data_IF_007931610722
#
_entry.id   IF_007931610722
#
_cell.length_a   1.000
_cell.length_b   1.000
_cell.length_c   1.000
_cell.angle_alpha   90.00
_cell.angle_beta   90.00
_cell.angle_gamma   90.00
#
_symmetry.space_group_name_H-M   'P 1'
#
loop_
_entity.id
_entity.type
_entity.pdbx_description
1 polymer ?
#
# COMPACT_ATOMS: atom_id res chain seq x y z
N UNK A 1 10.45 23.33 -3.82
CA UNK A 1 9.81 22.49 -2.88
C UNK A 1 8.86 21.60 -2.79
N UNK A 2 7.73 22.11 -3.53
CA UNK A 2 6.20 20.99 -3.51
C UNK A 2 6.57 19.57 -3.99
N UNK A 3 7.49 19.50 -4.86
CA UNK A 3 7.78 17.90 -5.57
C UNK A 3 8.12 17.11 -4.85
N UNK A 4 9.34 17.35 -3.84
CA UNK A 4 10.08 16.90 -2.97
C UNK A 4 9.25 16.42 -1.94
N UNK A 5 8.24 17.20 -1.63
CA UNK A 5 7.66 16.75 -0.23
C UNK A 5 6.71 15.92 -0.46
N UNK A 6 5.74 15.89 -1.78
CA UNK A 6 5.21 15.00 -2.87
C UNK A 6 5.91 13.72 -2.71
N UNK A 7 7.22 13.47 -2.91
CA UNK A 7 8.07 11.94 -3.02
C UNK A 7 8.14 11.31 -1.94
N UNK A 8 8.39 12.57 -0.62
CA UNK A 8 8.60 12.22 0.89
C UNK A 8 7.55 11.85 1.33
N UNK A 9 6.26 12.17 1.03
CA UNK A 9 5.24 12.46 1.05
C UNK A 9 4.56 10.72 1.06
N UNK A 10 4.76 10.72 -0.25
CA UNK A 10 4.38 8.92 -1.12
C UNK A 10 5.21 7.83 -0.16
N UNK A 11 6.26 7.98 -0.15
CA UNK A 11 7.65 7.79 0.47
C UNK A 11 7.18 6.81 1.93
N UNK A 12 7.06 8.11 2.96
CA UNK A 12 6.68 7.80 4.12
C UNK A 12 4.99 6.98 4.11
N UNK A 13 4.70 7.28 3.37
CA UNK A 13 3.04 6.54 3.26
C UNK A 13 3.14 5.00 2.63
N UNK A 14 4.27 4.96 2.00
CA UNK A 14 4.38 3.08 1.50
C UNK A 14 5.43 2.50 2.44
N UNK A 15 6.09 3.39 3.21
CA UNK A 15 7.02 2.69 4.54
C UNK A 15 6.53 2.68 5.88
N UNK A 16 5.83 1.15 5.67
CA UNK A 16 4.64 1.55 7.13
C UNK A 16 5.49 0.16 7.96
N UNK A 17 4.57 -0.35 9.29
CA UNK A 17 4.72 -1.56 9.42
C UNK A 17 5.36 -2.85 9.13
N UNK A 18 4.86 -3.16 7.51
CA UNK A 18 5.19 -4.59 6.95
C UNK A 18 6.63 -4.64 6.46
N UNK A 19 7.47 -3.31 7.07
CA UNK A 19 8.66 -3.42 6.59
C UNK A 19 9.48 -4.54 7.54
N UNK A 20 9.11 -4.77 8.91
CA UNK A 20 9.61 -5.70 9.90
C UNK A 20 8.96 -7.16 9.30
N UNK A 21 8.14 -7.16 8.34
CA UNK A 21 8.07 -8.94 7.98
C UNK A 21 8.93 -9.02 6.74
N UNK A 22 9.66 -8.10 6.52
CA UNK A 22 10.44 -8.53 5.30
C UNK A 22 11.90 -9.38 5.15
N UNK A 23 12.72 -9.06 6.55
CA UNK A 23 13.83 -9.76 6.69
C UNK A 23 12.86 -11.51 7.57
N UNK A 24 11.88 -11.10 7.85
CA UNK A 24 11.54 -12.96 7.79
C UNK A 24 10.92 -13.71 6.78
N UNK A 25 9.83 -12.67 6.28
CA UNK A 25 9.76 -13.51 4.45
C UNK A 25 10.72 -13.68 3.70
N UNK A 26 12.37 -13.20 3.56
CA UNK A 26 13.67 -13.68 3.89
C UNK A 26 14.08 -15.06 3.76
N UNK A 27 13.97 -14.64 5.51
CA UNK A 27 14.73 -16.31 6.55
C UNK A 27 13.27 -17.17 5.93
N UNK A 28 12.49 -17.28 5.60
CA UNK A 28 11.70 -18.38 5.56
C UNK A 28 11.60 -18.86 3.76
N UNK A 29 12.00 -17.84 3.29
CA UNK A 29 11.45 -18.38 1.89
C UNK A 29 13.07 -18.40 1.17
N UNK A 30 14.35 -17.90 1.54
CA UNK A 30 15.40 -17.51 1.29
C UNK A 30 15.92 -16.72 0.75
N UNK A 31 17.04 -16.45 0.20
CA UNK A 31 17.55 -14.95 -0.75
C UNK A 31 16.72 -14.76 -1.76
N UNK A 32 17.13 -15.67 -2.59
CA UNK A 32 16.91 -15.44 -4.22
C UNK A 32 14.99 -15.62 -4.20
N UNK A 33 14.80 -16.32 -3.99
CA UNK A 33 13.11 -16.50 -3.89
C UNK A 33 12.12 -14.97 -3.28
N UNK A 34 12.86 -14.61 -2.12
CA UNK A 34 12.25 -13.54 -1.15
C UNK A 34 13.07 -12.11 -2.23
N UNK A 35 13.84 -11.99 -3.16
CA UNK A 35 14.22 -11.23 -3.60
C UNK A 35 12.95 -10.89 -5.03
N UNK A 36 13.15 -12.14 -5.41
CA UNK A 36 12.29 -12.18 -6.93
C UNK A 36 10.65 -11.60 -6.55
N UNK A 37 10.26 -12.21 -5.57
CA UNK A 37 9.06 -11.54 -4.71
C UNK A 37 9.01 -10.28 -4.58
N UNK A 38 9.86 -9.73 -3.91
CA UNK A 38 10.02 -8.28 -3.38
C UNK A 38 9.83 -7.40 -4.37
N UNK A 39 10.73 -7.97 -5.70
CA UNK A 39 10.71 -7.34 -7.10
C UNK A 39 9.47 -7.42 -7.65
N UNK A 40 8.64 -8.55 -7.84
CA UNK A 40 7.59 -8.61 -8.33
C UNK A 40 6.77 -7.62 -7.85
N UNK A 41 6.53 -7.56 -6.30
CA UNK A 41 5.51 -6.71 -5.33
C UNK A 41 5.72 -5.28 -6.31
N UNK A 42 7.19 -4.94 -6.04
CA UNK A 42 7.65 -3.57 -6.21
C UNK A 42 6.94 -3.30 -7.54
N UNK A 43 7.19 -4.28 -9.15
CA UNK A 43 6.77 -3.43 -9.90
C UNK A 43 4.96 -3.88 -10.13
N UNK A 44 4.13 -4.43 -9.06
CA UNK A 44 3.03 -4.54 -9.45
C UNK A 44 2.37 -3.25 -8.45
N UNK A 45 3.48 -2.60 -7.74
CA UNK A 45 2.81 -1.26 -6.80
C UNK A 45 3.23 -0.55 -7.62
N UNK A 46 4.00 -0.21 -8.57
CA UNK A 46 5.03 0.69 -9.37
C UNK A 46 3.48 1.05 -10.72
N UNK A 47 3.09 -0.02 -11.19
CA UNK A 47 2.44 0.04 -11.93
C UNK A 47 0.96 0.40 -11.28
N UNK A 48 0.45 -0.16 -10.62
CA UNK A 48 -0.78 0.26 -10.11
C UNK A 48 -0.71 1.60 -9.47
N UNK A 49 0.66 2.55 -9.21
CA UNK A 49 0.79 3.92 -8.88
C UNK A 49 0.80 4.85 -10.15
N UNK A 50 1.36 4.25 -10.94
CA UNK A 50 0.97 4.55 -12.81
C UNK A 50 -0.62 4.54 -12.84
N UNK A 51 -0.83 3.79 -12.87
CA UNK A 51 -2.58 4.30 -13.01
C UNK A 51 -3.97 4.57 -12.54
N UNK A 52 -2.82 5.30 -11.22
CA UNK A 52 -3.60 6.36 -10.60
C UNK A 52 -3.14 7.60 -11.03
N UNK A 53 -2.14 7.68 -12.36
CA UNK A 53 -2.73 8.92 -12.86
C UNK A 53 -4.17 9.47 -14.03
N UNK A 54 -5.02 8.75 -13.80
CA UNK A 54 -6.23 9.10 -14.00
C UNK A 54 -6.79 10.66 -12.94
N UNK A 55 -6.24 10.68 -11.75
CA UNK A 55 -6.80 11.83 -10.60
C UNK A 55 -6.80 12.70 -11.98
N UNK A 56 -5.54 13.16 -12.64
CA UNK A 56 -5.06 13.92 -13.75
C UNK A 56 -6.17 14.59 -14.70
N UNK A 57 -6.81 13.68 -15.03
CA UNK A 57 -7.78 13.65 -16.13
C UNK A 57 -9.18 13.47 -15.82
N UNK A 58 -9.74 13.16 -14.46
CA UNK A 58 -10.92 13.30 -14.07
C UNK A 58 -11.43 14.78 -13.03
N UNK A 59 -12.37 15.42 -13.36
CA UNK A 59 -13.04 16.33 -12.53
C UNK A 59 -13.35 15.84 -11.69
N UNK A 60 -13.16 16.66 -10.21
CA UNK A 60 -13.12 16.31 -9.13
C UNK A 60 -12.13 15.38 -8.14
N UNK A 61 -12.05 15.91 -6.88
CA UNK A 61 -11.00 14.59 -5.97
C UNK A 61 -12.03 13.48 -5.51
N UNK A 62 -11.71 12.46 -6.01
CA UNK A 62 -12.16 11.06 -5.74
C UNK A 62 -11.44 10.23 -4.71
N UNK A 63 -12.12 8.77 -3.92
CA UNK A 63 -11.08 8.05 -3.35
C UNK A 63 -10.88 6.91 -4.21
N UNK A 64 -9.91 6.04 -4.37
CA UNK A 64 -9.76 4.99 -4.89
C UNK A 64 -11.32 4.04 -5.73
N UNK A 65 -11.64 4.31 -4.66
CA UNK A 65 -13.33 3.00 -5.12
C UNK A 65 -14.29 4.26 -5.90
N UNK A 66 -14.38 5.43 -5.73
CA UNK A 66 -14.74 6.46 -6.89
C UNK A 66 -14.26 6.45 -8.01
N UNK A 67 -12.63 6.23 -8.15
CA UNK A 67 -11.99 6.04 -9.48
C UNK A 67 -12.60 5.14 -10.00
N UNK A 68 -12.38 3.93 -9.60
CA UNK A 68 -12.68 2.61 -10.09
C UNK A 68 -13.94 2.31 -10.46
N UNK A 69 -14.93 3.15 -10.28
CA UNK A 69 -16.01 3.29 -10.43
C UNK A 69 -16.54 3.85 -11.38
N UNK A 70 -15.54 5.13 -11.92
CA UNK A 70 -15.57 5.84 -13.29
C UNK A 70 -15.07 5.09 -14.00
N UNK A 71 -13.98 4.01 -14.17
CA UNK A 71 -13.31 3.91 -15.18
C UNK A 71 -13.60 2.45 -15.42
N UNK A 72 -13.98 1.37 -13.56
CA UNK A 72 -13.73 0.01 -14.41
C UNK A 72 -15.02 -0.35 -13.75
N UNK A 73 -16.11 0.55 -13.27
CA UNK A 73 -17.37 0.07 -13.16
C UNK A 73 -17.87 -0.47 -11.62
N UNK A 74 -18.97 -0.47 -11.49
CA UNK A 74 -20.08 -0.56 -10.08
C UNK A 74 -18.80 -1.61 -9.16
N UNK A 75 -18.72 -3.00 -9.85
CA UNK A 75 -18.13 -4.16 -9.45
C UNK A 75 -16.39 -3.78 -9.28
N UNK A 76 -15.67 -3.32 -9.91
CA UNK A 76 -14.84 -2.84 -9.11
C UNK A 76 -14.69 -1.66 -7.99
N UNK A 77 -15.36 -0.87 -8.19
CA UNK A 77 -15.56 -0.21 -7.16
C UNK A 77 -15.68 -1.09 -5.77
N UNK A 78 -16.79 -1.81 -5.68
CA UNK A 78 -17.05 -2.59 -4.86
C UNK A 78 -15.97 -3.13 -4.34
N UNK A 79 -15.27 -4.04 -4.81
CA UNK A 79 -13.62 -4.72 -4.88
C UNK A 79 -12.56 -3.52 -4.05
N UNK A 80 -12.40 -2.43 -4.62
CA UNK A 80 -12.12 -1.67 -4.45
C UNK A 80 -12.33 -0.96 -2.65
N UNK A 81 -13.90 -1.41 -3.10
CA UNK A 81 -14.13 -0.53 -1.25
C UNK A 81 -13.54 -1.45 -0.63
N UNK A 82 -13.72 -2.99 -0.58
CA UNK A 82 -13.58 -4.12 0.63
C UNK A 82 -11.95 -4.05 0.55
N UNK A 83 -11.42 -4.01 -1.01
CA UNK A 83 -9.68 -3.85 -0.13
C UNK A 83 -9.24 -2.23 0.50
N UNK A 84 -9.72 -1.86 0.56
CA UNK A 84 -9.48 -0.18 1.24
C UNK A 84 -10.29 -0.66 2.94
N UNK A 85 -11.31 -1.17 3.37
CA UNK A 85 -11.25 -1.73 4.39
C UNK A 85 -10.42 -2.61 5.08
N UNK A 86 -10.30 -4.01 4.32
CA UNK A 86 -9.56 -4.63 5.17
C UNK A 86 -7.96 -3.56 4.75
N UNK A 87 -7.36 -3.30 3.79
CA UNK A 87 -5.66 -2.39 4.35
C UNK A 87 -6.50 -1.82 5.83
N UNK A 88 -6.98 -0.79 5.36
CA UNK A 88 -7.22 0.40 6.91
C UNK A 88 -7.37 -0.64 8.20
N UNK A 89 -8.61 -1.29 8.18
CA UNK A 89 -8.16 -2.52 9.34
C UNK A 89 -7.48 -3.36 9.74
N UNK A 90 -6.81 -3.93 8.78
CA UNK A 90 -5.34 -4.64 8.70
C UNK A 90 -4.27 -3.75 9.50
N UNK A 91 -3.69 -2.56 8.45
CA UNK A 91 -3.27 -1.50 8.96
C UNK A 91 -3.04 -0.75 9.88
N UNK A 92 -4.13 -0.96 10.88
CA UNK A 92 -4.58 -0.48 12.11
C UNK A 92 -4.19 -1.50 12.95
N UNK A 93 -4.60 -2.70 13.34
CA UNK A 93 -4.30 -3.57 13.92
C UNK A 93 -2.99 -4.02 14.00
N UNK A 94 -1.94 -4.27 12.78
CA UNK A 94 -0.91 -4.23 12.89
C UNK A 94 -0.02 -3.56 13.73
N UNK A 95 0.00 -2.03 13.40
CA UNK A 95 0.18 -0.65 14.39
C UNK A 95 -0.26 -0.87 15.52
N UNK A 96 -1.02 -1.32 16.54
CA UNK A 96 -1.53 -1.75 17.25
C UNK A 96 -0.77 -3.01 17.98
N UNK A 97 -0.50 -3.70 17.38
CA UNK A 97 0.19 -4.74 17.98
C UNK A 97 1.60 -4.84 17.84
N UNK A 98 1.96 -4.14 17.37
CA UNK A 98 3.54 -3.47 16.89
C UNK A 98 4.08 -2.47 18.17
N UNK A 99 3.00 -1.71 18.25
CA UNK A 99 2.86 -0.65 19.30
C UNK A 99 3.22 -1.41 21.07
N UNK A 100 1.95 -2.31 20.97
CA UNK A 100 2.18 -2.93 22.01
C UNK A 100 2.72 -3.81 22.78
N UNK A 101 3.98 -4.20 21.59
CA UNK A 101 4.69 -5.47 21.51
C UNK A 101 6.07 -4.68 21.89
N UNK A 102 6.53 -3.55 21.24
CA UNK A 102 7.54 -2.36 21.57
C UNK A 102 7.81 -1.80 23.34
N UNK A 103 6.07 -2.01 23.83
CA UNK A 103 6.26 -1.38 24.48
C UNK A 103 6.33 -2.17 25.96
N UNK A 104 5.92 -3.62 25.65
CA UNK A 104 6.05 -4.81 26.81
C UNK A 104 7.71 -4.92 26.49
N UNK A 105 8.45 -4.73 25.90
CA UNK A 105 10.01 -4.69 26.12
C UNK A 105 10.42 -3.50 26.37
N UNK A 106 10.07 -2.36 26.97
CA UNK A 106 10.71 -1.05 27.55
C UNK A 106 10.57 -1.05 29.18
#
# INVERSE_FOLDING_TARGET
MRYIEAILMLSGMIIGVGMFGIPYAFAASGFWLGTVLLVVLTAIAVFLHLLYGVVLHTHGVHRMPGYARIYLGENAAALAWFSALFDGVGSLLAYAILGAVIISYL
#
